data_IF_110075874818
#
_entry.id   IF_110075874818
#
_cell.length_a   1.000
_cell.length_b   1.000
_cell.length_c   1.000
_cell.angle_alpha   90.00
_cell.angle_beta   90.00
_cell.angle_gamma   90.00
#
_symmetry.space_group_name_H-M   'P 1'
#
loop_
_entity.id
_entity.type
_entity.pdbx_description
1 polymer ?
#
# COMPACT_ATOMS: atom_id res chain seq x y z
N UNK A 1 24.56 -22.36 1.98
CA UNK A 1 23.72 -22.14 1.40
C UNK A 1 22.68 -22.89 1.10
N UNK A 2 21.95 -24.03 1.29
CA UNK A 2 20.64 -24.68 1.57
C UNK A 2 19.46 -23.84 1.99
N UNK A 3 20.51 -23.32 3.53
CA UNK A 3 20.08 -22.18 4.51
C UNK A 3 18.53 -21.17 4.21
N UNK A 4 20.37 -20.18 3.49
CA UNK A 4 20.11 -18.73 3.08
C UNK A 4 19.18 -19.10 2.27
N UNK A 5 19.21 -19.87 1.15
CA UNK A 5 18.37 -20.05 -0.17
C UNK A 5 16.33 -20.00 0.23
N UNK A 6 16.52 -21.00 1.61
CA UNK A 6 15.55 -20.88 2.44
C UNK A 6 14.74 -19.93 2.70
N UNK A 7 15.84 -19.16 3.84
CA UNK A 7 15.37 -17.78 4.06
C UNK A 7 14.74 -16.69 3.62
N UNK A 8 15.37 -15.97 2.10
CA UNK A 8 15.05 -15.61 0.99
C UNK A 8 13.46 -15.70 0.42
N UNK A 9 13.42 -16.96 0.40
CA UNK A 9 12.17 -17.15 -0.19
C UNK A 9 10.78 -17.02 1.23
N UNK A 10 11.14 -17.09 2.50
CA UNK A 10 10.29 -16.83 3.12
C UNK A 10 9.99 -15.22 3.06
N UNK A 11 11.38 -14.54 3.32
CA UNK A 11 10.91 -12.98 3.54
C UNK A 11 10.35 -12.37 1.63
N UNK A 12 10.97 -13.11 1.14
CA UNK A 12 9.84 -12.58 -0.28
C UNK A 12 8.19 -12.69 -0.24
N UNK A 13 7.51 -13.84 0.31
CA UNK A 13 6.89 -14.41 0.05
C UNK A 13 5.97 -13.27 1.18
N UNK A 14 6.36 -12.83 2.51
CA UNK A 14 5.76 -12.06 3.46
C UNK A 14 5.29 -10.81 3.37
N UNK A 15 6.67 -10.08 1.61
CA UNK A 15 6.64 -9.11 1.89
C UNK A 15 5.53 -8.58 0.25
N UNK A 16 5.19 -10.18 -0.67
CA UNK A 16 4.07 -9.99 -1.50
C UNK A 16 2.73 -10.24 -0.96
N UNK A 17 2.23 -10.66 0.35
CA UNK A 17 1.70 -10.91 1.51
C UNK A 17 1.21 -9.44 2.17
N UNK A 18 1.93 -8.68 2.21
CA UNK A 18 2.59 -7.29 3.06
C UNK A 18 2.08 -6.53 2.33
N UNK A 19 2.17 -6.74 0.92
CA UNK A 19 1.93 -5.71 -0.14
C UNK A 19 0.42 -5.90 -1.05
N UNK A 20 -0.27 -6.87 -1.06
CA UNK A 20 -1.90 -7.21 -1.14
C UNK A 20 -2.67 -6.83 0.04
N UNK A 21 -2.08 -6.63 1.38
CA UNK A 21 -2.84 -6.36 2.59
C UNK A 21 -3.00 -4.80 2.67
N UNK A 22 -1.64 -4.10 2.28
CA UNK A 22 -1.70 -2.99 1.95
C UNK A 22 -2.69 -1.92 0.68
N UNK A 23 -2.73 -2.46 -0.10
CA UNK A 23 -3.28 -2.29 -1.16
C UNK A 23 -4.55 -2.48 -0.57
N UNK A 24 -5.77 -3.42 -0.30
CA UNK A 24 -6.88 -3.61 0.39
C UNK A 24 -6.96 -2.88 1.15
N UNK A 25 -6.24 -2.75 2.25
CA UNK A 25 -5.95 -1.02 3.24
C UNK A 25 -6.53 0.22 2.55
N UNK A 26 -5.39 0.34 1.70
CA UNK A 26 -5.89 1.66 0.81
C UNK A 26 -6.69 1.50 -0.06
N UNK A 27 -7.66 0.70 -0.71
CA UNK A 27 -8.62 0.80 -1.19
C UNK A 27 -9.98 1.25 -0.36
N UNK A 28 -10.20 0.50 1.00
CA UNK A 28 -10.77 0.63 1.43
C UNK A 28 -10.95 1.55 2.67
N UNK A 29 -9.79 2.25 2.76
CA UNK A 29 -9.45 3.83 3.69
C UNK A 29 -9.64 4.90 2.81
N UNK A 30 -9.21 5.02 1.89
CA UNK A 30 -9.24 5.89 1.25
C UNK A 30 -10.72 6.84 0.40
N UNK A 31 -11.67 5.71 0.47
CA UNK A 31 -13.44 5.63 -0.02
C UNK A 31 -13.90 6.60 1.30
N UNK A 32 -12.86 5.43 2.76
CA UNK A 32 -14.21 6.03 4.10
C UNK A 32 -13.53 7.58 4.18
N UNK A 33 -12.42 8.03 3.90
CA UNK A 33 -11.86 9.38 4.21
C UNK A 33 -12.31 10.20 2.96
N UNK A 34 -12.79 9.47 2.11
CA UNK A 34 -13.25 10.31 1.29
C UNK A 34 -14.92 10.95 1.47
N UNK A 35 -15.54 10.41 2.28
CA UNK A 35 -16.82 10.39 2.37
C UNK A 35 -16.80 10.61 3.69
N UNK A 36 -15.60 10.82 4.60
CA UNK A 36 -15.80 11.57 5.96
C UNK A 36 -15.68 13.35 5.52
N UNK A 37 -14.82 13.29 4.21
CA UNK A 37 -13.90 14.58 3.93
C UNK A 37 -15.19 15.51 3.36
N UNK A 38 -15.92 14.96 2.52
CA UNK A 38 -17.53 15.47 1.92
C UNK A 38 -18.34 15.70 2.65
N UNK A 39 -18.78 15.10 3.85
CA UNK A 39 -19.68 15.22 4.96
C UNK A 39 -19.38 16.26 5.72
N UNK A 40 -18.07 16.03 6.52
CA UNK A 40 -17.91 17.18 7.21
C UNK A 40 -17.05 18.45 7.42
N UNK A 41 -16.38 18.27 6.10
CA UNK A 41 -15.79 19.33 5.60
C UNK A 41 -15.96 19.88 4.19
N UNK A 42 -16.37 19.54 3.53
CA UNK A 42 -16.92 19.72 1.83
C UNK A 42 -15.51 21.23 1.59
N UNK A 43 -15.52 22.06 2.07
CA UNK A 43 -14.56 23.31 1.32
C UNK A 43 -13.21 22.71 1.65
N UNK A 44 -13.02 22.26 2.81
CA UNK A 44 -11.17 21.28 2.51
C UNK A 44 -11.20 20.07 2.30
N UNK A 45 -10.37 19.37 1.06
CA UNK A 45 -10.38 18.21 0.44
C UNK A 45 -8.88 17.79 0.90
N UNK A 46 -8.97 17.44 2.15
CA UNK A 46 -7.71 16.75 2.63
C UNK A 46 -7.63 15.81 2.59
N UNK A 47 -8.31 15.01 2.34
CA UNK A 47 -8.62 13.41 1.65
C UNK A 47 -7.66 13.15 1.23
N UNK A 48 -7.10 14.09 -0.35
CA UNK A 48 -6.07 13.84 -1.12
C UNK A 48 -4.91 13.73 -0.30
N UNK A 49 -4.11 13.74 1.07
CA UNK A 49 -3.13 14.07 1.06
C UNK A 49 -2.44 12.37 1.49
N UNK A 50 -3.45 11.75 2.43
CA UNK A 50 -3.23 9.85 2.71
C UNK A 50 -3.57 9.50 1.02
N UNK A 51 -4.27 9.81 0.09
CA UNK A 51 -3.91 9.21 -1.42
C UNK A 51 -3.43 9.12 -1.74
N UNK A 52 -2.35 10.80 -1.86
CA UNK A 52 -1.17 11.29 -2.94
C UNK A 52 0.15 10.29 -1.95
N UNK A 53 0.27 10.50 -0.46
CA UNK A 53 1.06 10.00 0.18
C UNK A 53 1.41 8.36 0.43
N UNK A 54 0.36 7.69 0.44
CA UNK A 54 -0.03 6.06 0.58
C UNK A 54 0.51 5.68 -0.62
N UNK A 55 -0.58 6.11 -1.59
CA UNK A 55 -0.47 5.94 -2.91
C UNK A 55 0.76 5.93 -3.42
N UNK A 56 2.12 6.91 -3.19
CA UNK A 56 3.45 7.22 -3.78
C UNK A 56 4.16 5.37 -2.90
N UNK A 57 4.32 5.52 -1.76
CA UNK A 57 4.33 4.21 -1.08
C UNK A 57 3.94 3.03 -1.96
N UNK A 58 3.19 2.57 -2.69
CA UNK A 58 2.39 1.59 -2.92
C UNK A 58 2.76 1.72 -4.70
N UNK A 59 2.83 2.92 -4.92
CA UNK A 59 3.83 2.80 -6.33
C UNK A 59 5.47 2.04 -6.08
N UNK A 60 6.29 2.89 -5.37
CA UNK A 60 7.50 2.16 -4.85
C UNK A 60 7.70 1.07 -4.38
N UNK A 61 6.28 0.33 -4.01
CA UNK A 61 6.46 -1.11 -3.20
C UNK A 61 6.33 -2.00 -4.59
N UNK A 62 5.04 -1.32 -5.17
CA UNK A 62 4.87 -2.33 -6.96
C UNK A 62 6.44 -2.22 -7.74
N UNK A 63 6.84 -1.39 -7.69
CA UNK A 63 8.04 -0.91 -8.70
C UNK A 63 9.18 -2.11 -8.23
N UNK A 64 9.47 -2.15 -6.63
CA UNK A 64 10.36 -2.64 -6.16
C UNK A 64 9.76 -4.99 -6.50
N UNK A 65 8.04 -4.51 -6.25
CA UNK A 65 8.22 -6.45 -6.46
C UNK A 65 8.32 -6.50 -8.08
N UNK A 66 8.08 -5.68 -8.86
CA UNK A 66 8.10 -6.22 -10.58
C UNK A 66 9.90 -6.08 -11.04
N UNK A 67 10.48 -5.14 -9.99
CA UNK A 67 12.01 -5.85 -10.28
C UNK A 67 12.56 -7.10 -9.83
N UNK A 68 11.91 -7.62 -9.55
CA UNK A 68 12.10 -9.21 -8.70
C UNK A 68 11.34 -9.99 -9.21
N UNK A 69 10.82 -10.00 -11.29
CA UNK A 69 10.42 -10.65 -12.04
C UNK A 69 10.96 -10.37 -13.41
#
# INVERSE_FOLDING_TARGET
MKNEQHYDKISVEKEKKGFRIHRLVFACVIPLLALINLTFSPEFIWFIFPLIGWGMGLAIHYINIRSLV
#
